data_IF_054950462885
#
_entry.id   IF_054950462885
#
_cell.length_a   1.000
_cell.length_b   1.000
_cell.length_c   1.000
_cell.angle_alpha   90.00
_cell.angle_beta   90.00
_cell.angle_gamma   90.00
#
_symmetry.space_group_name_H-M   'P 1'
#
loop_
_entity.id
_entity.type
_entity.pdbx_description
1 polymer ?
#
# COMPACT_ATOMS: atom_id res chain seq x y z
N UNK A 1 -7.76 -29.04 95.18
CA UNK A 1 -8.97 -27.77 95.97
C UNK A 1 -10.72 -28.10 95.60
N UNK A 2 -11.19 -28.77 96.35
CA UNK A 2 -12.85 -28.36 96.20
C UNK A 2 -13.60 -27.27 96.77
N UNK A 3 -14.98 -27.45 96.71
CA UNK A 3 -15.45 -26.01 97.50
C UNK A 3 -16.34 -25.15 96.26
N UNK A 4 -17.24 -25.80 95.86
CA UNK A 4 -18.80 -25.61 95.70
C UNK A 4 -18.81 -24.20 96.67
N UNK A 5 -20.15 -23.19 96.05
CA UNK A 5 -21.28 -22.91 96.34
C UNK A 5 -21.76 -22.10 95.25
N UNK A 6 -23.10 -22.76 94.59
CA UNK A 6 -24.40 -21.51 94.20
C UNK A 6 -25.12 -20.59 95.03
N UNK A 7 -25.94 -19.79 95.15
CA UNK A 7 -27.16 -19.99 95.05
C UNK A 7 -27.92 -19.37 94.42
N UNK A 8 -30.07 -19.95 94.70
CA UNK A 8 -31.07 -19.06 94.42
C UNK A 8 -31.31 -18.49 93.17
N UNK A 9 -32.67 -18.39 92.93
CA UNK A 9 -33.33 -19.54 92.54
C UNK A 9 -34.89 -18.86 92.08
N UNK A 10 -36.22 -19.57 91.96
CA UNK A 10 -37.14 -18.72 91.42
C UNK A 10 -37.48 -18.98 89.88
N UNK A 11 -38.40 -19.65 89.28
CA UNK A 11 -39.62 -19.19 89.21
C UNK A 11 -40.66 -19.03 87.83
N UNK A 12 -40.96 -20.22 87.42
CA UNK A 12 -42.54 -20.46 86.34
C UNK A 12 -42.09 -19.82 84.73
N UNK A 13 -42.31 -20.79 84.24
CA UNK A 13 -43.35 -21.45 82.75
C UNK A 13 -43.80 -19.99 82.16
N UNK A 14 -43.85 -20.11 81.33
CA UNK A 14 -45.23 -20.13 79.99
C UNK A 14 -44.56 -20.42 78.74
N UNK A 15 -45.97 -21.34 78.29
CA UNK A 15 -45.79 -21.80 76.56
C UNK A 15 -45.62 -20.91 75.70
N UNK A 16 -44.95 -21.74 74.41
CA UNK A 16 -45.93 -21.30 73.21
C UNK A 16 -45.12 -21.98 71.92
N UNK A 17 -45.93 -23.00 71.12
CA UNK A 17 -45.22 -23.75 69.65
C UNK A 17 -45.55 -23.00 69.05
N UNK A 18 -44.53 -22.90 67.82
CA UNK A 18 -44.99 -22.67 66.30
C UNK A 18 -44.03 -23.84 65.36
N UNK A 19 -44.79 -24.51 64.62
CA UNK A 19 -44.57 -25.31 63.24
C UNK A 19 -43.47 -24.52 63.17
N UNK A 20 -42.21 -24.79 61.77
CA UNK A 20 -42.05 -24.36 60.90
C UNK A 20 -42.06 -25.48 59.25
N UNK A 21 -42.60 -24.36 59.17
CA UNK A 21 -43.09 -25.06 57.73
C UNK A 21 -41.59 -24.84 56.69
N UNK A 22 -40.84 -25.78 56.30
CA UNK A 22 -39.91 -25.30 55.17
C UNK A 22 -39.97 -25.15 53.91
N UNK A 23 -39.47 -23.96 53.26
CA UNK A 23 -39.40 -23.56 51.90
C UNK A 23 -38.12 -24.16 51.58
N UNK A 24 -38.68 -24.79 50.66
CA UNK A 24 -37.16 -24.96 49.70
C UNK A 24 -36.81 -24.67 48.19
N UNK A 25 -35.98 -23.11 48.62
CA UNK A 25 -35.67 -22.16 47.80
C UNK A 25 -34.70 -23.01 46.91
N UNK A 26 -35.13 -23.45 45.28
CA UNK A 26 -34.43 -24.20 44.26
C UNK A 26 -33.44 -23.46 43.23
N UNK A 27 -32.32 -23.55 43.80
CA UNK A 27 -31.38 -22.18 43.22
C UNK A 27 -30.67 -23.03 41.74
N UNK A 28 -31.58 -22.49 40.81
CA UNK A 28 -31.20 -22.69 39.64
C UNK A 28 -29.63 -21.88 39.51
N UNK A 29 -28.68 -22.20 39.14
CA UNK A 29 -27.72 -21.55 39.02
C UNK A 29 -27.80 -21.25 37.75
N UNK A 30 -27.86 -20.48 37.73
CA UNK A 30 -27.98 -19.43 36.43
C UNK A 30 -26.29 -19.34 35.63
N UNK A 31 -25.64 -20.36 34.88
CA UNK A 31 -24.58 -20.22 34.15
C UNK A 31 -24.32 -18.61 33.29
N UNK A 32 -23.59 -18.37 34.15
CA UNK A 32 -23.35 -16.72 33.70
C UNK A 32 -22.68 -16.60 32.28
N UNK A 33 -23.78 -16.90 30.82
CA UNK A 33 -23.27 -16.54 29.93
C UNK A 33 -22.68 -14.90 30.47
N UNK A 34 -21.55 -14.31 30.16
CA UNK A 34 -21.32 -12.83 30.09
C UNK A 34 -21.89 -12.36 29.14
N UNK A 35 -22.61 -11.30 28.90
CA UNK A 35 -23.49 -10.78 27.70
C UNK A 35 -22.07 -10.28 26.99
N UNK A 36 -21.76 -10.89 25.42
CA UNK A 36 -21.45 -10.29 24.23
C UNK A 36 -21.66 -8.88 24.09
N UNK A 37 -21.05 -8.03 25.05
CA UNK A 37 -21.36 -6.38 24.52
C UNK A 37 -21.03 -6.30 23.17
N UNK A 38 -22.56 -5.69 22.57
CA UNK A 38 -22.07 -5.34 20.68
C UNK A 38 -22.97 -6.54 19.57
N UNK A 39 -23.14 -7.33 20.60
CA UNK A 39 -23.88 -8.20 19.36
C UNK A 39 -25.58 -7.43 18.97
N UNK A 40 -24.93 -6.73 17.83
CA UNK A 40 -26.67 -6.01 17.59
C UNK A 40 -27.25 -6.95 16.21
N UNK A 41 -28.80 -7.09 16.78
CA UNK A 41 -29.24 -8.08 15.39
C UNK A 41 -29.17 -8.12 14.58
N UNK A 42 -28.96 -8.61 13.34
CA UNK A 42 -28.97 -8.85 11.76
C UNK A 42 -29.74 -7.94 11.13
N UNK A 43 -29.76 -6.52 10.87
CA UNK A 43 -30.72 -5.63 10.40
C UNK A 43 -29.47 -4.76 8.87
N UNK A 44 -30.76 -4.24 8.29
CA UNK A 44 -30.40 -3.48 6.54
C UNK A 44 -29.05 -2.51 7.38
N UNK A 45 -29.17 -2.39 8.56
CA UNK A 45 -27.66 -1.46 8.54
C UNK A 45 -27.00 -2.00 10.14
N UNK A 46 -26.86 -2.97 10.48
CA UNK A 46 -26.00 -3.78 11.53
C UNK A 46 -24.81 -3.95 11.57
N UNK A 47 -24.80 -4.37 9.61
CA UNK A 47 -23.27 -4.25 9.24
C UNK A 47 -22.89 -3.43 7.97
N UNK A 48 -21.47 -2.91 7.53
CA UNK A 48 -21.88 -2.35 6.13
C UNK A 48 -22.19 -3.29 5.24
N UNK A 49 -22.46 -2.17 4.05
CA UNK A 49 -23.11 -2.85 2.85
C UNK A 49 -22.18 -3.82 2.08
N UNK A 50 -20.86 -3.44 2.57
CA UNK A 50 -19.35 -4.06 1.90
C UNK A 50 -18.95 -5.24 2.97
N UNK A 51 -18.55 -6.76 2.07
CA UNK A 51 -18.78 -8.31 3.01
C UNK A 51 -17.53 -8.19 3.87
N UNK A 52 -17.99 -8.50 5.16
CA UNK A 52 -16.17 -8.98 5.69
C UNK A 52 -15.29 -9.84 5.26
N UNK A 53 -13.96 -9.34 4.95
CA UNK A 53 -13.05 -9.76 4.38
C UNK A 53 -11.73 -10.14 5.55
N UNK A 54 -11.54 -11.41 5.35
CA UNK A 54 -10.27 -11.83 6.38
C UNK A 54 -9.20 -11.81 5.36
N UNK A 55 -7.75 -11.20 5.94
CA UNK A 55 -7.21 -11.11 5.50
C UNK A 55 -6.24 -12.61 5.92
N UNK A 56 -5.09 -13.86 4.93
CA UNK A 56 -4.65 -14.35 5.54
C UNK A 56 -3.50 -14.45 6.51
N UNK A 57 -2.65 -15.31 7.12
CA UNK A 57 -1.75 -15.40 8.23
C UNK A 57 -0.55 -14.29 7.88
N UNK A 58 0.15 -14.09 8.53
CA UNK A 58 1.29 -13.25 7.64
C UNK A 58 2.45 -13.91 7.29
N UNK A 59 2.71 -15.26 7.85
CA UNK A 59 3.89 -16.71 7.60
C UNK A 59 3.15 -17.21 6.47
N UNK A 60 2.19 -17.60 6.38
CA UNK A 60 1.74 -18.12 5.04
C UNK A 60 2.03 -17.16 3.84
N UNK A 61 1.69 -16.00 4.26
CA UNK A 61 1.76 -14.70 2.89
C UNK A 61 2.98 -14.30 2.22
N UNK A 62 4.04 -14.56 3.93
CA UNK A 62 5.72 -14.69 3.47
C UNK A 62 6.29 -15.52 2.81
N UNK A 63 5.60 -16.95 3.29
CA UNK A 63 6.67 -18.44 2.30
C UNK A 63 5.49 -17.93 0.59
N UNK A 64 3.96 -17.48 0.28
CA UNK A 64 3.85 -17.27 -0.92
C UNK A 64 4.59 -16.38 -1.60
N UNK A 65 4.65 -15.26 -1.22
CA UNK A 65 5.51 -14.22 -1.66
C UNK A 65 6.98 -14.68 -2.04
N UNK A 66 7.89 -15.56 -1.56
CA UNK A 66 8.57 -15.89 -1.62
C UNK A 66 9.19 -16.72 -2.89
N UNK A 67 7.93 -17.69 -2.49
CA UNK A 67 7.63 -18.49 -4.02
C UNK A 67 7.62 -17.84 -5.14
N UNK A 68 6.49 -16.68 -5.19
CA UNK A 68 6.59 -15.92 -6.27
C UNK A 68 7.61 -15.60 -6.91
N UNK A 69 8.23 -15.14 -6.18
CA UNK A 69 9.55 -14.23 -6.31
C UNK A 69 10.37 -14.94 -7.04
N UNK A 70 10.77 -16.25 -6.39
CA UNK A 70 11.69 -16.64 -7.22
C UNK A 70 11.48 -17.66 -8.17
N UNK A 71 9.67 -17.94 -9.04
CA UNK A 71 9.40 -18.37 -9.89
C UNK A 71 9.73 -17.17 -11.25
N UNK A 72 9.55 -16.00 -11.00
CA UNK A 72 9.73 -14.48 -11.56
C UNK A 72 11.24 -14.34 -12.01
N UNK A 73 12.28 -15.26 -10.59
CA UNK A 73 13.45 -14.69 -10.71
C UNK A 73 13.90 -15.78 -11.75
N UNK A 74 13.52 -17.26 -11.95
CA UNK A 74 13.67 -18.44 -12.52
C UNK A 74 13.02 -17.47 -14.18
N UNK A 75 12.13 -17.03 -14.56
CA UNK A 75 11.44 -16.09 -15.68
C UNK A 75 12.73 -15.75 -16.61
N UNK A 76 12.69 -14.40 -15.92
CA UNK A 76 14.05 -13.58 -16.10
C UNK A 76 15.44 -13.95 -16.24
N UNK A 77 15.75 -15.41 -15.56
CA UNK A 77 17.10 -15.88 -15.78
C UNK A 77 17.45 -17.11 -16.97
N UNK A 78 16.31 -17.79 -17.46
CA UNK A 78 15.69 -18.73 -18.72
C UNK A 78 15.73 -17.38 -19.53
N UNK A 79 15.36 -16.20 -19.46
CA UNK A 79 15.09 -15.35 -20.72
C UNK A 79 13.80 -15.20 -21.51
N UNK A 80 12.93 -16.04 -20.79
CA UNK A 80 11.39 -16.07 -20.88
C UNK A 80 10.35 -15.24 -20.88
N UNK A 81 11.20 -13.72 -21.17
CA UNK A 81 10.22 -12.68 -21.23
C UNK A 81 9.90 -12.15 -22.93
N UNK A 82 9.16 -11.50 -23.26
CA UNK A 82 8.69 -10.45 -24.01
C UNK A 82 9.41 -9.91 -24.14
N UNK A 83 8.80 -8.37 -25.24
CA UNK A 83 9.48 -7.18 -25.31
C UNK A 83 8.77 -6.74 -23.78
N UNK A 84 10.19 -5.76 -23.17
CA UNK A 84 9.99 -5.52 -21.97
C UNK A 84 9.27 -3.40 -22.32
N UNK A 85 8.86 -3.21 -21.05
CA UNK A 85 8.42 -1.67 -21.27
C UNK A 85 8.57 -1.30 -19.98
N UNK A 86 9.15 -0.07 -19.38
CA UNK A 86 9.38 0.85 -18.40
C UNK A 86 8.54 2.05 -17.91
N UNK A 87 9.06 2.42 -17.01
CA UNK A 87 8.37 4.09 -16.64
C UNK A 87 9.79 4.25 -15.83
N UNK A 88 10.62 5.53 -16.11
CA UNK A 88 11.49 6.11 -16.06
C UNK A 88 10.88 7.55 -15.73
N UNK A 89 11.76 8.25 -14.88
CA UNK A 89 11.45 9.56 -14.38
C UNK A 89 12.04 10.51 -14.87
N UNK A 90 12.15 11.47 -15.92
CA UNK A 90 13.23 11.94 -16.48
C UNK A 90 12.96 13.53 -16.97
N UNK A 91 13.72 14.44 -16.57
CA UNK A 91 13.56 15.96 -16.66
C UNK A 91 11.96 16.40 -15.46
N UNK A 92 11.74 16.19 -14.68
CA UNK A 92 11.14 16.09 -14.06
C UNK A 92 9.56 15.65 -14.53
N UNK A 93 9.83 14.68 -15.15
CA UNK A 93 8.25 13.98 -15.44
C UNK A 93 8.75 12.51 -15.83
N UNK A 94 6.71 11.53 -16.13
CA UNK A 94 7.23 9.77 -15.82
C UNK A 94 7.40 10.33 -16.96
N UNK A 95 7.84 9.09 -17.96
CA UNK A 95 7.49 8.17 -19.42
C UNK A 95 7.56 6.94 -19.33
N UNK A 96 6.46 6.66 -20.04
CA UNK A 96 6.33 5.13 -20.37
C UNK A 96 6.92 4.93 -21.41
N UNK A 97 7.83 4.46 -21.68
CA UNK A 97 9.18 3.95 -22.54
C UNK A 97 8.85 2.13 -23.20
N UNK A 98 9.15 2.05 -24.03
CA UNK A 98 10.15 0.67 -24.60
C UNK A 98 10.78 0.60 -25.75
N UNK A 99 12.05 -0.57 -26.14
CA UNK A 99 12.80 -0.26 -26.36
C UNK A 99 12.62 0.11 -27.72
N UNK A 100 13.22 0.79 -28.23
CA UNK A 100 13.70 1.69 -29.71
C UNK A 100 12.31 3.00 -29.88
N UNK A 101 11.90 3.48 -28.97
CA UNK A 101 11.08 4.68 -28.58
C UNK A 101 11.47 5.70 -28.54
N UNK A 102 11.21 6.97 -29.49
CA UNK A 102 11.83 7.81 -29.53
C UNK A 102 10.43 9.14 -27.91
N UNK A 103 11.41 9.66 -27.01
CA UNK A 103 10.99 10.58 -26.64
C UNK A 103 11.21 11.89 -26.52
N UNK A 104 10.34 13.37 -26.72
CA UNK A 104 11.20 14.19 -27.24
C UNK A 104 10.80 15.08 -25.76
N UNK A 105 11.94 15.92 -25.17
CA UNK A 105 12.30 16.48 -23.85
C UNK A 105 12.52 17.95 -24.35
N UNK A 106 11.45 18.73 -23.10
CA UNK A 106 11.59 20.23 -23.52
C UNK A 106 12.71 20.69 -22.55
N UNK A 107 14.09 20.27 -22.51
CA UNK A 107 15.30 20.71 -21.69
C UNK A 107 16.18 20.63 -22.51
N UNK A 108 17.64 21.86 -22.04
CA UNK A 108 18.72 21.32 -22.61
C UNK A 108 19.45 19.96 -21.74
N UNK A 109 20.02 19.07 -22.45
CA UNK A 109 20.49 18.07 -22.01
C UNK A 109 22.34 18.04 -22.09
N UNK A 110 23.27 18.34 -21.18
CA UNK A 110 24.70 18.12 -21.25
C UNK A 110 24.96 16.50 -22.04
N UNK A 111 24.75 16.68 -22.71
CA UNK A 111 25.42 15.72 -23.87
C UNK A 111 25.50 15.84 -25.10
N UNK A 112 26.21 15.04 -25.83
CA UNK A 112 26.45 15.39 -27.52
C UNK A 112 25.28 14.53 -28.22
N UNK A 113 25.40 15.01 -29.20
CA UNK A 113 24.08 14.19 -30.37
C UNK A 113 25.23 13.17 -30.31
N UNK A 114 24.45 11.63 -30.32
CA UNK A 114 25.22 10.26 -30.52
C UNK A 114 25.71 10.05 -29.36
N UNK A 115 25.62 10.35 -28.00
CA UNK A 115 26.15 10.32 -26.60
C UNK A 115 24.88 9.25 -26.09
N UNK A 116 25.29 8.26 -25.51
CA UNK A 116 24.47 7.12 -24.55
C UNK A 116 24.11 7.68 -23.11
N UNK A 117 23.12 7.83 -23.06
CA UNK A 117 22.75 7.84 -21.36
C UNK A 117 21.82 6.87 -20.76
N UNK A 118 22.56 6.24 -19.44
CA UNK A 118 22.17 5.52 -19.02
C UNK A 118 20.55 6.20 -17.62
N UNK A 119 19.75 5.78 -17.93
CA UNK A 119 18.50 6.43 -17.13
C UNK A 119 18.61 5.63 -15.80
N UNK A 120 18.88 6.51 -14.43
CA UNK A 120 18.72 5.51 -13.40
C UNK A 120 17.52 5.69 -12.43
N UNK A 121 16.94 6.58 -12.92
CA UNK A 121 15.44 6.76 -12.24
C UNK A 121 14.32 5.39 -13.12
N UNK A 122 14.20 4.56 -12.89
CA UNK A 122 13.09 3.45 -13.16
C UNK A 122 12.83 3.01 -12.12
N UNK A 123 11.06 3.59 -12.14
CA UNK A 123 10.24 3.10 -11.21
C UNK A 123 9.81 1.96 -11.74
N UNK A 124 9.16 1.36 -12.13
CA UNK A 124 8.56 0.28 -13.02
C UNK A 124 8.75 -0.16 -14.05
N UNK A 125 9.49 -1.80 -14.16
CA UNK A 125 9.60 -2.49 -15.44
C UNK A 125 8.33 -3.21 -15.86
N UNK A 126 7.89 -3.45 -17.05
CA UNK A 126 6.76 -4.74 -16.96
C UNK A 126 7.69 -5.37 -18.42
N UNK A 127 6.58 -6.85 -18.30
CA UNK A 127 6.96 -8.03 -19.41
C UNK A 127 5.16 -7.95 -19.66
N UNK A 128 5.18 -9.13 -20.31
CA UNK A 128 3.37 -9.55 -20.56
C UNK A 128 3.20 -10.30 -19.65
N UNK A 129 4.38 -11.20 -18.53
CA UNK A 129 3.59 -11.96 -17.72
C UNK A 129 3.64 -11.28 -16.16
N UNK A 130 5.07 -10.64 -16.05
CA UNK A 130 5.13 -9.75 -14.82
C UNK A 130 5.67 -8.31 -14.49
N UNK A 131 5.84 -7.94 -13.54
CA UNK A 131 5.80 -6.41 -13.43
C UNK A 131 6.56 -6.14 -12.28
N UNK A 132 7.73 -5.77 -12.23
CA UNK A 132 8.74 -5.30 -11.53
C UNK A 132 7.95 -3.91 -10.84
N UNK A 133 7.66 -3.51 -10.06
CA UNK A 133 7.30 -2.15 -8.82
C UNK A 133 8.48 -1.61 -8.12
N UNK A 134 8.92 -0.74 -8.24
CA UNK A 134 9.91 -0.13 -7.05
C UNK A 134 9.41 0.60 -5.80
N UNK A 135 9.76 0.60 -4.94
CA UNK A 135 9.21 1.88 -4.13
C UNK A 135 10.20 2.62 -3.45
N UNK A 136 10.34 4.37 -3.76
CA UNK A 136 9.68 4.47 -5.10
C UNK A 136 10.59 3.64 -6.27
N UNK A 137 11.51 3.31 -6.27
CA UNK A 137 12.41 2.95 -7.29
C UNK A 137 13.34 1.88 -7.57
N UNK A 138 13.46 1.36 -8.61
CA UNK A 138 14.03 0.23 -8.49
C UNK A 138 15.36 0.23 -8.34
N UNK A 139 16.19 -0.83 -8.04
CA UNK A 139 17.42 -0.95 -7.98
C UNK A 139 18.36 -0.84 -9.49
N UNK A 140 19.81 0.20 -8.91
CA UNK A 140 19.98 0.28 -9.94
C UNK A 140 20.85 -1.42 -10.71
N UNK A 141 21.46 -2.15 -9.72
CA UNK A 141 21.44 -3.74 -10.25
C UNK A 141 20.58 -4.46 -11.36
N UNK A 142 19.57 -3.98 -10.94
CA UNK A 142 18.31 -4.95 -11.05
C UNK A 142 17.50 -4.40 -12.49
N UNK A 143 17.94 -2.77 -12.76
CA UNK A 143 17.27 -2.58 -14.24
C UNK A 143 18.43 -1.62 -14.92
N UNK A 144 18.76 -1.99 -16.29
CA UNK A 144 19.69 -0.86 -17.19
C UNK A 144 18.82 -0.75 -18.15
N UNK A 145 18.13 0.85 -18.35
CA UNK A 145 18.06 1.23 -19.34
C UNK A 145 18.72 2.44 -20.02
N UNK A 146 18.97 2.07 -21.20
CA UNK A 146 19.94 3.15 -22.57
C UNK A 146 19.11 3.70 -23.01
N UNK A 147 19.49 5.25 -23.12
CA UNK A 147 19.48 6.23 -24.59
C UNK A 147 20.13 6.66 -25.42
N UNK A 148 19.99 6.83 -26.24
CA UNK A 148 20.97 7.61 -27.00
C UNK A 148 20.62 9.28 -27.40
N UNK A 149 21.02 10.15 -27.72
CA UNK A 149 20.75 11.62 -27.71
C UNK A 149 21.03 11.65 -29.80
N UNK A 150 19.67 11.45 -30.06
CA UNK A 150 19.61 11.46 -31.88
C UNK A 150 19.80 12.87 -31.98
N UNK A 151 18.65 14.16 -31.65
CA UNK A 151 18.91 15.16 -31.95
C UNK A 151 18.37 16.49 -30.68
N UNK A 152 18.87 17.48 -31.12
CA UNK A 152 19.19 18.57 -30.44
C UNK A 152 18.21 20.04 -31.17
N UNK A 153 17.02 20.23 -31.21
CA UNK A 153 16.21 20.93 -32.33
C UNK A 153 15.78 22.26 -31.01
N UNK A 154 14.68 23.27 -31.55
CA UNK A 154 14.33 24.32 -30.77
C UNK A 154 12.93 23.96 -31.50
N UNK A 155 11.78 24.63 -29.88
CA UNK A 155 11.00 24.09 -30.02
C UNK A 155 9.98 25.01 -31.49
N UNK A 156 8.93 24.87 -31.98
CA UNK A 156 8.15 25.86 -32.98
C UNK A 156 8.17 27.24 -31.94
N UNK A 157 7.66 28.35 -32.82
CA UNK A 157 7.58 29.72 -31.99
C UNK A 157 6.21 29.78 -31.02
N UNK A 158 6.18 29.91 -29.95
CA UNK A 158 5.70 29.90 -29.00
C UNK A 158 4.88 31.06 -29.13
N UNK A 159 3.58 31.62 -29.38
CA UNK A 159 3.43 33.05 -29.18
C UNK A 159 2.47 33.37 -28.12
N UNK A 160 3.24 34.54 -26.85
CA UNK A 160 2.70 34.77 -25.38
C UNK A 160 2.10 36.02 -26.03
N UNK A 161 0.67 36.24 -26.27
CA UNK A 161 -0.01 37.60 -26.36
C UNK A 161 -0.63 37.88 -24.30
N UNK A 162 -0.30 39.14 -23.92
CA UNK A 162 -0.96 39.35 -22.67
C UNK A 162 -1.95 40.72 -23.30
N UNK A 163 -3.06 40.78 -22.87
CA UNK A 163 -4.39 41.80 -23.82
C UNK A 163 -5.07 42.30 -22.57
N UNK A 164 -4.86 43.26 -22.14
CA UNK A 164 -5.94 44.33 -21.53
C UNK A 164 -6.83 45.32 -22.37
N UNK A 165 -8.13 44.99 -22.00
CA UNK A 165 -9.13 45.75 -22.33
C UNK A 165 -9.54 46.95 -21.99
N UNK A 166 -9.31 48.40 -22.99
CA UNK A 166 -9.36 49.36 -22.88
C UNK A 166 -8.35 49.83 -21.78
N UNK A 167 -6.95 49.27 -21.83
CA UNK A 167 -6.03 49.99 -21.16
C UNK A 167 -4.72 50.01 -21.76
N UNK A 168 -4.94 50.15 -23.21
CA UNK A 168 -3.63 50.39 -24.27
C UNK A 168 -2.98 49.38 -23.75
N UNK A 169 -3.24 48.44 -23.21
CA UNK A 169 -1.90 47.44 -22.75
C UNK A 169 -2.08 45.95 -23.76
N UNK A 170 -1.13 45.75 -24.06
CA UNK A 170 -0.60 44.57 -25.01
C UNK A 170 1.01 43.89 -25.17
N UNK A 171 1.03 43.29 -24.45
CA UNK A 171 2.10 42.38 -24.98
C UNK A 171 2.34 41.16 -25.46
N UNK A 172 3.00 41.33 -26.44
CA UNK A 172 3.66 40.17 -27.54
C UNK A 172 4.84 39.55 -27.18
N UNK A 173 5.16 38.40 -26.75
CA UNK A 173 6.94 37.47 -26.26
C UNK A 173 6.94 36.39 -27.26
N UNK A 174 7.33 36.08 -27.88
CA UNK A 174 7.76 34.99 -28.84
C UNK A 174 8.52 34.17 -28.09
N UNK A 175 8.28 32.55 -27.67
CA UNK A 175 9.50 32.16 -26.88
C UNK A 175 9.40 30.62 -27.77
N UNK A 176 10.32 30.60 -28.33
CA UNK A 176 11.09 29.04 -28.77
C UNK A 176 12.00 28.39 -27.38
N UNK A 177 11.71 27.17 -27.35
CA UNK A 177 12.24 26.62 -26.17
C UNK A 177 13.00 25.55 -26.75
N UNK A 178 14.67 25.11 -26.27
CA UNK A 178 15.41 23.83 -26.31
C UNK A 178 14.67 22.65 -26.31
N UNK A 179 14.86 21.26 -27.25
CA UNK A 179 14.12 20.27 -27.18
C UNK A 179 15.58 19.60 -27.77
N UNK A 180 15.04 18.17 -27.10
CA UNK A 180 15.67 17.16 -27.11
C UNK A 180 15.77 15.94 -27.45
N UNK A 181 15.69 15.32 -28.40
CA UNK A 181 14.90 13.80 -28.51
C UNK A 181 16.12 12.74 -28.49
N UNK A 182 15.61 11.89 -27.63
CA UNK A 182 16.21 10.74 -27.32
C UNK A 182 15.73 9.26 -28.19
N UNK A 183 16.25 8.65 -27.96
CA UNK A 183 15.90 7.27 -28.08
C UNK A 183 16.24 6.46 -27.12
N UNK A 184 15.05 5.27 -27.24
CA UNK A 184 15.70 4.57 -26.00
C UNK A 184 15.84 3.35 -27.22
N UNK A 185 17.48 2.74 -26.41
CA UNK A 185 17.58 1.45 -27.26
C UNK A 185 17.62 0.45 -26.31
N UNK A 186 17.80 0.07 -25.15
CA UNK A 186 17.53 -1.05 -24.49
C UNK A 186 17.45 -0.69 -23.28
N UNK A 187 16.35 -1.90 -22.83
CA UNK A 187 15.54 -2.32 -21.21
C UNK A 187 16.30 -3.42 -21.00
N UNK A 188 17.11 -3.71 -20.35
CA UNK A 188 17.43 -4.99 -19.67
C UNK A 188 17.55 -5.26 -18.39
N UNK A 189 17.30 -6.45 -17.65
CA UNK A 189 16.74 -6.83 -16.25
C UNK A 189 17.81 -7.34 -16.38
N UNK A 190 18.00 -7.79 -14.77
CA UNK A 190 19.11 -8.85 -14.66
C UNK A 190 18.44 -9.56 -12.99
N UNK A 191 18.58 -10.92 -13.19
CA UNK A 191 17.80 -11.75 -12.15
C UNK A 191 18.48 -11.88 -10.52
N UNK A 192 18.37 -10.51 -9.99
CA UNK A 192 19.21 -10.34 -8.99
C UNK A 192 17.80 -10.33 -7.56
N UNK A 193 16.67 -10.29 -8.26
CA UNK A 193 15.35 -10.69 -7.21
C UNK A 193 15.86 -11.56 -5.74
N UNK A 194 15.40 -10.78 -4.96
CA UNK A 194 15.94 -11.28 -3.08
C UNK A 194 14.45 -11.29 -2.31
#
# INVERSE_FOLDING_TARGET
MAIVVSPFGYGRLLSRTAFLLRSTIRSLSAQNTSPVQGLLPKTSLSSPPWPEIKLPDPAEEAEHHREIVQNVNELIATGQYGRLFAVVHFASRQWKITSEDLILIENHIPAECGDRIRMEKVLLVGADNFTLLGKPLLGKDLVRVEATVIEKTDSWPRVNVKFRRRKSYEKRKIVIQPQTVLRINSIEIAPVLS
#
